data_IF_502589958044
#
_entry.id   IF_502589958044
#
_cell.length_a   1.000
_cell.length_b   1.000
_cell.length_c   1.000
_cell.angle_alpha   90.00
_cell.angle_beta   90.00
_cell.angle_gamma   90.00
#
_symmetry.space_group_name_H-M   'P 1'
#
loop_
_entity.id
_entity.type
_entity.pdbx_description
1 polymer ?
#
# COMPACT_ATOMS: atom_id res chain seq x y z
N UNK A 1 -32.06 45.77 4.05
CA UNK A 1 -32.28 44.90 5.74
C UNK A 1 -31.26 43.55 5.22
N UNK A 2 -30.28 43.12 4.82
CA UNK A 2 -29.62 41.80 4.54
C UNK A 2 -29.68 41.17 5.49
N UNK A 3 -29.94 40.05 5.24
CA UNK A 3 -30.15 38.72 6.10
C UNK A 3 -28.86 38.01 6.01
N UNK A 4 -27.91 37.48 7.00
CA UNK A 4 -27.10 37.40 6.87
C UNK A 4 -27.27 35.55 7.35
N UNK A 5 -27.27 34.31 6.27
CA UNK A 5 -27.18 33.07 6.53
C UNK A 5 -25.70 32.63 6.95
N UNK A 6 -25.29 32.26 8.52
CA UNK A 6 -24.48 31.59 8.88
C UNK A 6 -24.54 30.27 8.04
N UNK A 7 -24.16 29.38 7.57
CA UNK A 7 -23.79 27.98 7.01
C UNK A 7 -22.97 27.55 8.48
N UNK A 8 -23.30 26.36 9.17
CA UNK A 8 -22.50 25.49 10.17
C UNK A 8 -21.64 25.47 9.10
N UNK A 9 -20.14 25.69 9.15
CA UNK A 9 -19.11 24.90 8.70
C UNK A 9 -18.79 23.21 9.02
N UNK A 10 -19.14 22.65 8.06
CA UNK A 10 -19.12 21.30 7.90
C UNK A 10 -17.60 20.64 8.74
N UNK A 11 -17.50 20.15 10.18
CA UNK A 11 -16.55 19.86 10.65
C UNK A 11 -15.67 18.52 9.98
N UNK A 12 -15.11 18.21 9.08
CA UNK A 12 -14.45 17.82 8.23
C UNK A 12 -14.09 16.45 9.33
N UNK A 13 -15.19 15.48 8.91
CA UNK A 13 -14.43 14.39 9.80
C UNK A 13 -13.22 12.91 9.59
N UNK A 14 -11.89 13.43 10.47
CA UNK A 14 -10.95 12.76 10.21
C UNK A 14 -11.08 11.72 8.83
N UNK A 15 -10.23 11.67 7.89
CA UNK A 15 -10.06 10.29 7.56
C UNK A 15 -9.96 9.14 8.40
N UNK A 16 -10.90 7.84 8.04
CA UNK A 16 -10.28 6.63 8.85
C UNK A 16 -8.78 6.76 8.70
N UNK A 17 -8.30 6.75 9.44
CA UNK A 17 -6.94 5.74 9.33
C UNK A 17 -6.87 4.39 9.12
N UNK A 18 -6.64 3.95 8.07
CA UNK A 18 -6.57 2.48 8.14
C UNK A 18 -5.20 1.85 9.07
N UNK A 19 -5.26 0.76 9.54
CA UNK A 19 -4.40 0.18 10.87
C UNK A 19 -4.25 -0.92 10.08
N UNK A 20 -2.75 -1.64 9.79
CA UNK A 20 -2.37 -2.39 8.96
C UNK A 20 -1.37 -3.04 10.31
N UNK A 21 -1.45 -4.61 10.26
CA UNK A 21 -0.43 -5.48 10.95
C UNK A 21 0.62 -5.90 9.97
N UNK A 22 2.22 -6.08 10.00
CA UNK A 22 2.25 -6.46 8.58
C UNK A 22 2.28 -8.25 9.59
N UNK A 23 2.29 -9.21 8.50
CA UNK A 23 2.17 -10.25 8.79
C UNK A 23 3.84 -11.00 8.40
N UNK A 24 4.22 -10.47 7.33
CA UNK A 24 4.93 -11.17 6.43
C UNK A 24 5.93 -10.04 5.59
N UNK A 25 7.13 -10.06 5.25
CA UNK A 25 7.94 -9.36 4.45
C UNK A 25 8.68 -10.41 3.34
N UNK A 26 8.17 -10.33 2.13
CA UNK A 26 8.36 -11.01 1.10
C UNK A 26 10.21 -10.39 0.01
N UNK A 27 10.10 -8.71 0.93
CA UNK A 27 11.78 -8.80 0.54
C UNK A 27 11.76 -7.22 0.06
N UNK A 28 13.26 -6.41 0.18
CA UNK A 28 13.17 -5.02 -0.20
C UNK A 28 14.18 -5.02 -1.16
N UNK A 29 14.21 -3.86 -2.06
CA UNK A 29 15.10 -3.30 -3.25
C UNK A 29 15.20 -2.16 -3.23
N UNK A 30 16.34 -1.63 -2.72
CA UNK A 30 16.33 -0.16 -2.50
C UNK A 30 15.56 0.54 -1.20
N UNK A 31 14.99 1.56 -1.51
CA UNK A 31 13.81 1.99 -1.00
C UNK A 31 12.57 1.40 -0.86
N UNK A 32 12.22 0.70 -1.74
CA UNK A 32 11.57 0.06 -1.70
C UNK A 32 10.95 -1.65 -0.77
N UNK A 33 9.87 -1.77 -0.19
CA UNK A 33 9.38 -2.91 0.87
C UNK A 33 8.41 -3.55 -0.01
N UNK A 34 8.08 -5.20 -0.16
CA UNK A 34 6.75 -5.56 0.06
C UNK A 34 6.68 -6.52 0.71
N UNK A 35 5.44 -5.82 1.14
CA UNK A 35 5.19 -6.81 2.83
C UNK A 35 3.20 -7.47 2.58
N UNK A 36 2.98 -8.53 2.89
CA UNK A 36 1.91 -8.97 3.46
C UNK A 36 1.37 -8.43 4.79
N UNK A 37 0.35 -7.50 4.62
CA UNK A 37 -0.52 -6.82 5.86
C UNK A 37 -1.79 -7.62 6.28
N UNK A 38 -1.95 -7.62 7.26
CA UNK A 38 -3.71 -8.03 7.40
C UNK A 38 -4.15 -6.39 7.60
N UNK A 39 -5.20 -5.97 7.86
CA UNK A 39 -6.20 -4.98 8.17
C UNK A 39 -6.99 -5.22 9.15
N UNK A 40 -6.49 -4.65 10.49
CA UNK A 40 -7.42 -4.86 11.72
C UNK A 40 -8.28 -3.29 12.46
N UNK A 41 -8.79 -2.68 11.16
CA UNK A 41 -9.56 -1.59 11.30
C UNK A 41 -10.75 -2.11 10.86
N UNK A 42 -11.04 -3.03 10.17
CA UNK A 42 -11.98 -3.51 9.73
C UNK A 42 -12.33 -5.44 10.46
N UNK A 43 -13.72 -5.82 10.17
CA UNK A 43 -14.54 -6.89 10.98
C UNK A 43 -14.18 -7.90 10.12
N UNK A 44 -13.60 -7.79 9.03
CA UNK A 44 -13.67 -9.01 7.54
C UNK A 44 -12.15 -8.96 7.46
N UNK A 45 -11.45 -10.34 8.24
CA UNK A 45 -9.86 -10.51 8.13
C UNK A 45 -9.33 -10.31 6.30
N UNK A 46 -9.05 -9.36 6.01
CA UNK A 46 -8.33 -8.80 4.49
C UNK A 46 -6.62 -8.63 4.82
N UNK A 47 -6.31 -9.63 4.24
CA UNK A 47 -5.21 -9.32 3.34
C UNK A 47 -4.37 -8.67 2.40
N UNK A 48 -3.10 -8.34 2.59
CA UNK A 48 -2.71 -6.81 1.52
C UNK A 48 -1.65 -7.26 1.06
N UNK A 49 -1.40 -7.30 -0.42
CA UNK A 49 0.07 -7.01 -0.81
C UNK A 49 0.30 -5.66 -0.41
N UNK A 50 1.38 -5.16 0.01
CA UNK A 50 1.71 -4.12 0.47
C UNK A 50 3.07 -3.40 -0.73
N UNK A 51 3.13 -2.40 -1.24
CA UNK A 51 4.47 -1.70 -1.86
C UNK A 51 4.47 -0.41 -0.98
N UNK A 52 5.53 -0.89 0.21
CA UNK A 52 6.13 0.78 0.86
C UNK A 52 7.45 0.99 0.19
N UNK A 53 7.31 2.48 0.30
CA UNK A 53 8.71 3.51 0.19
C UNK A 53 8.72 4.80 0.32
N UNK A 54 10.07 5.49 0.04
CA UNK A 54 9.61 7.04 0.33
C UNK A 54 8.94 8.00 -0.53
N UNK A 55 9.45 7.22 -1.71
CA UNK A 55 8.99 7.61 -3.17
C UNK A 55 7.63 7.28 -3.66
N UNK A 56 6.58 6.27 -3.24
CA UNK A 56 5.73 5.58 -3.42
C UNK A 56 4.31 5.81 -2.18
N UNK A 57 4.71 6.00 -0.94
CA UNK A 57 4.32 5.97 0.21
C UNK A 57 3.84 4.34 0.63
N UNK A 58 2.61 4.54 0.61
CA UNK A 58 1.72 2.83 0.40
C UNK A 58 0.96 2.95 -0.19
N UNK A 59 1.11 1.96 -0.98
CA UNK A 59 0.51 1.50 -2.25
C UNK A 59 0.13 -0.17 -2.22
N UNK A 60 -0.92 -0.14 -2.01
CA UNK A 60 -2.14 -1.29 -2.29
C UNK A 60 -1.90 -2.38 -3.34
N UNK A 61 -1.29 -3.33 -3.43
CA UNK A 61 -0.65 -4.20 -4.72
C UNK A 61 -2.22 -5.05 -5.16
N UNK A 62 -2.53 -6.21 -3.89
CA UNK A 62 -3.55 -7.01 -4.08
C UNK A 62 -4.37 -6.76 -3.04
N UNK A 63 -5.54 -7.09 -3.05
CA UNK A 63 -6.44 -7.14 -1.52
C UNK A 63 -7.22 -8.59 -1.37
N UNK A 64 -7.26 -9.77 -0.31
CA UNK A 64 -7.26 -10.67 -0.83
C UNK A 64 -7.97 -11.34 0.58
N UNK A 65 -8.94 -12.60 0.64
CA UNK A 65 -9.79 -12.87 2.14
C UNK A 65 -8.75 -13.25 2.62
N UNK A 66 -8.50 -13.02 4.08
CA UNK A 66 -7.62 -14.09 5.05
C UNK A 66 -8.39 -15.09 5.14
N UNK A 67 -8.14 -16.15 4.33
CA UNK A 67 -8.19 -17.84 4.72
C UNK A 67 -6.89 -18.40 3.70
N UNK A 68 -6.69 -19.83 3.61
CA UNK A 68 -5.38 -20.14 2.64
C UNK A 68 -5.57 -19.83 1.59
N UNK A 69 -6.60 -19.56 0.86
CA UNK A 69 -6.42 -19.71 -0.77
C UNK A 69 -5.85 -18.17 -0.62
N UNK A 70 -6.26 -17.19 -0.23
CA UNK A 70 -5.87 -15.67 -0.37
C UNK A 70 -4.17 -15.91 0.05
N UNK A 71 -3.99 -16.70 1.23
CA UNK A 71 -2.48 -16.75 1.42
C UNK A 71 -1.37 -17.42 0.50
N UNK A 72 -1.98 -18.08 -0.29
CA UNK A 72 -1.44 -18.86 -1.79
C UNK A 72 -1.00 -17.88 -2.62
N UNK A 73 -2.25 -17.16 -2.92
CA UNK A 73 -2.53 -15.86 -3.92
C UNK A 73 -1.31 -15.07 -3.53
N UNK A 74 -1.31 -14.86 -1.85
CA UNK A 74 -0.65 -13.22 -1.91
C UNK A 74 0.58 -14.18 -2.08
N UNK A 75 1.42 -15.60 -1.37
CA UNK A 75 2.67 -16.13 -1.87
C UNK A 75 3.21 -15.77 -3.32
N UNK A 76 2.50 -15.88 -3.77
CA UNK A 76 2.92 -15.78 -5.28
C UNK A 76 2.70 -14.27 -5.92
N UNK A 77 1.86 -13.49 -5.44
CA UNK A 77 2.18 -12.06 -6.01
C UNK A 77 3.47 -11.05 -5.50
N UNK A 78 3.55 -11.28 -3.88
CA UNK A 78 4.38 -10.90 -3.08
C UNK A 78 5.94 -11.10 -3.83
N UNK A 79 6.34 -12.19 -4.22
CA UNK A 79 7.73 -11.95 -4.95
C UNK A 79 7.73 -12.17 -6.64
N UNK A 80 6.39 -11.57 -7.06
CA UNK A 80 6.26 -11.32 -8.65
C UNK A 80 6.59 -9.75 -8.43
N UNK A 81 6.06 -9.04 -7.40
CA UNK A 81 6.41 -7.71 -7.07
C UNK A 81 7.29 -7.14 -6.73
N UNK A 82 7.83 -8.00 -6.08
CA UNK A 82 9.84 -7.84 -5.38
C UNK A 82 10.16 -7.50 -6.75
N UNK A 83 10.49 -8.94 -7.18
CA UNK A 83 11.03 -8.79 -8.73
C UNK A 83 10.78 -7.72 -9.62
N UNK A 84 9.37 -7.28 -9.90
CA UNK A 84 9.00 -5.66 -10.63
C UNK A 84 10.07 -4.65 -10.16
N UNK A 85 9.41 -4.55 -8.97
CA UNK A 85 10.72 -3.84 -8.45
C UNK A 85 12.13 -3.83 -8.51
N UNK A 86 13.09 -4.61 -8.60
CA UNK A 86 14.10 -5.03 -8.83
C UNK A 86 14.26 -4.55 -10.18
N UNK A 87 13.75 -4.73 -11.34
CA UNK A 87 13.81 -4.55 -12.41
C UNK A 87 13.59 -3.32 -12.76
N UNK A 88 12.71 -2.59 -12.53
CA UNK A 88 12.67 -0.68 -12.05
C UNK A 88 13.85 -0.57 -11.69
N UNK A 89 14.15 -0.67 -10.23
CA UNK A 89 15.06 -0.03 -10.08
C UNK A 89 16.81 -0.72 -11.09
N UNK A 90 16.57 -1.46 -11.46
CA UNK A 90 17.65 -1.93 -12.61
C UNK A 90 17.83 -0.86 -13.45
N UNK A 91 15.89 -0.62 -14.43
CA UNK A 91 15.89 0.38 -15.36
C UNK A 91 16.62 1.44 -15.01
N UNK A 92 15.88 2.46 -14.17
CA UNK A 92 16.62 3.60 -13.50
C UNK A 92 17.88 3.70 -13.46
N UNK A 93 18.43 2.68 -12.79
CA UNK A 93 20.29 2.47 -12.85
C UNK A 93 20.72 2.49 -14.41
N UNK A 94 20.16 1.84 -15.18
CA UNK A 94 20.68 1.63 -16.39
C UNK A 94 20.74 2.91 -17.34
N UNK A 95 19.63 3.78 -17.01
CA UNK A 95 19.64 5.24 -17.78
C UNK A 95 20.68 5.78 -17.61
N UNK A 96 21.50 6.08 -18.93
CA UNK A 96 22.60 6.72 -18.71
C UNK A 96 22.47 8.11 -18.75
N UNK A 97 22.71 8.66 -18.04
CA UNK A 97 23.19 10.59 -16.92
C UNK A 97 23.12 11.31 -18.44
N UNK A 98 22.19 11.95 -18.86
CA UNK A 98 22.20 12.96 -20.24
C UNK A 98 22.76 14.34 -19.66
N UNK A 99 24.38 13.76 -19.90
CA UNK A 99 25.05 15.09 -19.89
C UNK A 99 25.62 15.86 -21.59
#
# INVERSE_FOLDING_TARGET
MSNVVTLPTRLQKPAPTALYEEIAVYGRVGSLTVVLARRTDQPVGWLHVLLLGSTVGLEIIASLPDDDKGRAVADFVGPAVLRTAELTETEIAAQPEAC
#
